data_IF_244886450181
#
_entry.id   IF_244886450181
#
_cell.length_a   1.000
_cell.length_b   1.000
_cell.length_c   1.000
_cell.angle_alpha   90.00
_cell.angle_beta   90.00
_cell.angle_gamma   90.00
#
_symmetry.space_group_name_H-M   'P 1'
#
loop_
_entity.id
_entity.type
_entity.pdbx_description
1 polymer ?
#
# COMPACT_ATOMS: atom_id res chain seq x y z
N UNK A 1 13.19 -0.75 -7.86
CA UNK A 1 13.23 -0.02 -6.99
C UNK A 1 12.12 -0.39 -6.11
N UNK A 2 12.17 -1.27 -5.04
CA UNK A 2 10.79 -0.96 -3.97
C UNK A 2 11.56 -0.64 -2.87
N UNK A 3 10.24 0.19 -1.80
CA UNK A 3 10.46 0.78 -1.06
C UNK A 3 9.70 1.22 0.10
N UNK A 4 9.38 1.44 1.66
CA UNK A 4 8.40 2.43 1.89
C UNK A 4 8.64 3.69 1.51
N UNK A 5 7.87 4.24 2.05
CA UNK A 5 7.23 6.31 2.28
C UNK A 5 7.55 6.51 3.79
N UNK A 6 8.29 7.04 4.37
CA UNK A 6 8.35 7.34 5.90
C UNK A 6 6.88 7.83 5.92
N UNK A 7 6.21 8.01 7.46
CA UNK A 7 4.54 8.31 7.24
C UNK A 7 4.76 10.01 7.34
N UNK A 8 5.35 10.88 7.20
CA UNK A 8 5.94 12.20 6.58
C UNK A 8 5.66 12.13 5.38
N UNK A 9 6.23 11.54 4.21
CA UNK A 9 5.81 11.46 2.67
C UNK A 9 4.90 10.74 2.38
N UNK A 10 4.02 9.64 3.40
CA UNK A 10 2.99 8.98 3.13
C UNK A 10 1.62 10.47 2.81
N UNK A 11 1.76 11.40 3.60
CA UNK A 11 0.97 12.29 4.07
C UNK A 11 1.02 13.36 2.79
N UNK A 12 2.04 13.32 1.56
CA UNK A 12 2.39 13.83 1.11
C UNK A 12 1.31 13.59 -0.08
N UNK A 13 0.93 14.51 -1.66
CA UNK A 13 -0.18 14.44 -2.36
C UNK A 13 0.76 13.47 -3.26
N UNK A 14 -0.36 12.35 -3.95
CA UNK A 14 0.20 11.40 -4.66
C UNK A 14 0.93 11.79 -5.79
N UNK A 15 0.67 12.78 -6.50
CA UNK A 15 1.04 13.07 -7.47
C UNK A 15 2.75 13.64 -7.17
N UNK A 16 3.16 13.86 -6.22
CA UNK A 16 4.13 14.64 -5.50
C UNK A 16 4.77 13.01 -5.25
N UNK A 17 4.67 11.93 -4.93
CA UNK A 17 4.61 10.50 -4.41
C UNK A 17 5.16 9.69 -5.49
N UNK A 18 4.54 10.01 -6.80
CA UNK A 18 4.66 9.14 -8.32
C UNK A 18 6.26 10.25 -8.66
N UNK A 19 6.59 11.12 -8.77
CA UNK A 19 7.55 12.16 -9.32
C UNK A 19 8.54 11.45 -8.77
N UNK A 20 8.75 10.91 -7.17
CA UNK A 20 9.67 11.26 -6.28
C UNK A 20 9.97 9.45 -6.58
N UNK A 21 8.95 8.65 -6.93
CA UNK A 21 9.50 7.29 -6.86
C UNK A 21 10.01 7.30 -8.27
N UNK A 22 9.95 8.05 -9.48
CA UNK A 22 11.20 8.61 -10.02
C UNK A 22 12.59 9.56 -10.43
N UNK A 23 12.26 9.65 -9.55
CA UNK A 23 13.82 10.52 -9.43
C UNK A 23 14.47 9.48 -8.01
N UNK A 24 13.03 8.74 -6.92
CA UNK A 24 14.54 7.25 -6.49
C UNK A 24 14.82 6.48 -7.93
N UNK A 25 13.97 6.04 -8.85
CA UNK A 25 14.70 5.24 -9.99
C UNK A 25 16.06 5.99 -10.39
N UNK A 26 15.95 6.92 -10.47
CA UNK A 26 17.21 7.59 -11.31
C UNK A 26 18.56 7.68 -10.38
N UNK A 27 18.19 7.85 -9.20
CA UNK A 27 19.30 7.47 -7.82
C UNK A 27 19.71 5.93 -7.79
N UNK A 28 18.86 4.76 -8.09
CA UNK A 28 18.97 3.71 -7.78
C UNK A 28 19.57 2.75 -9.19
N UNK A 29 19.14 3.73 -10.20
CA UNK A 29 19.69 2.77 -11.58
C UNK A 29 20.58 3.96 -12.04
N UNK A 30 21.40 4.27 -11.59
CA UNK A 30 22.49 5.65 -12.20
C UNK A 30 23.38 5.01 -12.69
N UNK A 31 24.20 3.90 -12.33
CA UNK A 31 25.22 3.53 -13.31
C UNK A 31 24.29 2.90 -14.60
N UNK A 32 23.45 2.64 -14.85
CA UNK A 32 23.04 1.94 -15.64
C UNK A 32 22.40 3.20 -17.02
N UNK A 33 21.70 4.25 -16.13
CA UNK A 33 21.32 5.11 -16.90
C UNK A 33 22.27 6.43 -17.73
N UNK A 34 23.20 6.62 -17.45
CA UNK A 34 24.23 7.62 -17.79
C UNK A 34 24.25 7.78 -18.94
N UNK A 35 24.43 8.80 -19.44
CA UNK A 35 24.48 9.05 -20.82
C UNK A 35 23.41 8.38 -21.69
N UNK A 36 22.35 7.82 -20.78
CA UNK A 36 20.92 7.18 -22.06
C UNK A 36 20.03 8.39 -21.89
N UNK A 37 19.01 8.15 -23.31
CA UNK A 37 18.02 8.30 -23.74
C UNK A 37 16.97 7.23 -22.75
N UNK A 38 16.20 8.11 -21.83
CA UNK A 38 15.81 7.41 -20.79
C UNK A 38 13.51 7.65 -21.34
N UNK A 39 13.14 6.71 -21.39
CA UNK A 39 11.27 7.11 -21.58
C UNK A 39 10.60 6.31 -20.05
N UNK A 40 10.31 7.02 -19.65
CA UNK A 40 9.46 7.02 -18.31
C UNK A 40 8.24 6.24 -18.83
N UNK A 41 7.52 5.36 -18.43
CA UNK A 41 6.16 4.99 -18.69
C UNK A 41 5.66 4.82 -17.43
N UNK A 42 4.05 5.77 -17.12
CA UNK A 42 3.74 6.38 -16.07
C UNK A 42 1.86 6.15 -16.18
N UNK A 43 0.68 5.97 -15.48
CA UNK A 43 -0.26 6.08 -15.49
C UNK A 43 -0.55 7.08 -15.09
N UNK A 44 0.05 8.12 -14.58
CA UNK A 44 0.14 9.61 -13.62
C UNK A 44 -0.09 10.45 -15.09
N UNK A 45 -0.77 10.79 -15.35
CA UNK A 45 -1.43 11.72 -16.46
C UNK A 45 -0.22 13.55 -15.67
N UNK A 46 -0.08 13.52 -14.52
CA UNK A 46 0.64 14.80 -13.65
C UNK A 46 1.86 14.64 -13.72
N UNK A 47 2.82 13.38 -13.53
CA UNK A 47 3.75 12.66 -13.40
C UNK A 47 4.14 13.03 -14.51
N UNK A 48 3.52 12.44 -16.05
CA UNK A 48 4.19 12.85 -17.23
C UNK A 48 4.47 14.28 -17.93
N UNK A 49 2.67 15.17 -17.10
CA UNK A 49 2.79 16.34 -17.96
C UNK A 49 3.97 17.02 -16.76
N UNK A 50 4.83 16.83 -15.93
CA UNK A 50 5.15 17.84 -15.04
C UNK A 50 6.76 17.09 -15.83
N UNK A 51 6.85 16.24 -16.36
CA UNK A 51 8.24 15.49 -16.72
C UNK A 51 8.49 16.11 -18.01
N UNK A 52 7.44 16.20 -19.12
CA UNK A 52 7.38 16.70 -20.44
C UNK A 52 7.55 18.16 -20.55
N UNK A 53 6.95 19.10 -19.67
CA UNK A 53 6.76 19.97 -19.49
C UNK A 53 7.30 20.44 -18.78
N UNK A 54 8.91 20.34 -18.07
CA UNK A 54 8.96 20.72 -17.01
C UNK A 54 9.16 21.37 -15.66
N UNK A 55 7.67 20.90 -15.19
CA UNK A 55 7.10 21.12 -13.85
C UNK A 55 5.60 21.51 -14.65
N UNK A 56 4.73 23.00 -13.34
CA UNK A 56 3.41 23.07 -13.14
C UNK A 56 3.06 24.56 -12.29
N UNK A 57 2.24 24.95 -12.45
CA UNK A 57 1.86 26.26 -11.91
C UNK A 57 1.25 25.87 -10.82
N UNK A 58 0.49 25.01 -10.48
CA UNK A 58 -0.24 25.02 -9.15
C UNK A 58 -0.05 24.09 -7.89
N UNK A 59 1.20 23.57 -8.18
CA UNK A 59 1.95 23.10 -6.63
C UNK A 59 3.33 23.37 -6.75
N UNK A 60 3.68 24.45 -5.50
CA UNK A 60 5.07 24.25 -5.45
C UNK A 60 6.39 23.27 -5.37
N UNK A 61 5.11 22.46 -3.92
CA UNK A 61 6.06 21.08 -3.55
C UNK A 61 6.42 20.60 -4.92
N UNK A 62 5.15 20.28 -5.85
CA UNK A 62 5.96 19.72 -6.82
C UNK A 62 6.81 19.87 -7.99
N UNK A 63 6.58 21.34 -8.15
CA UNK A 63 7.46 21.84 -8.70
C UNK A 63 8.94 22.01 -8.14
N UNK A 64 9.25 22.01 -7.57
CA UNK A 64 10.57 21.91 -6.24
C UNK A 64 11.18 20.50 -6.69
N UNK A 65 10.08 19.50 -6.38
CA UNK A 65 10.50 17.80 -6.34
C UNK A 65 10.64 17.92 -8.53
N UNK A 66 9.71 18.15 -9.43
CA UNK A 66 10.17 18.07 -10.80
C UNK A 66 11.84 18.89 -10.95
N UNK A 67 12.08 19.89 -10.80
CA UNK A 67 13.33 20.52 -10.66
C UNK A 67 14.48 20.14 -10.40
N UNK A 68 14.51 19.89 -9.17
CA UNK A 68 15.71 19.07 -8.17
C UNK A 68 15.90 17.77 -9.40
N UNK A 69 14.86 16.91 -9.63
CA UNK A 69 14.57 15.76 -10.65
C UNK A 69 15.28 15.75 -12.08
N UNK A 70 15.08 17.01 -12.70
CA UNK A 70 15.31 17.69 -13.78
C UNK A 70 16.32 18.14 -14.22
N UNK A 71 16.80 18.75 -13.10
CA UNK A 71 18.27 18.96 -13.03
C UNK A 71 19.32 17.82 -12.38
N UNK A 72 18.85 16.87 -12.01
CA UNK A 72 19.77 15.44 -12.31
C UNK A 72 19.78 15.33 -13.52
N UNK A 73 19.03 14.88 -14.15
CA UNK A 73 18.76 14.22 -15.34
C UNK A 73 19.60 15.05 -16.54
N UNK A 74 19.46 16.60 -16.32
CA UNK A 74 20.12 17.50 -17.11
C UNK A 74 21.41 16.97 -17.61
N UNK A 75 22.16 16.61 -15.97
CA UNK A 75 23.59 16.65 -16.15
C UNK A 75 24.24 15.39 -16.21
N UNK A 76 23.05 14.35 -16.49
CA UNK A 76 23.62 12.70 -16.17
C UNK A 76 23.27 12.34 -17.37
N UNK A 77 21.83 12.51 -18.24
CA UNK A 77 21.32 11.95 -19.16
C UNK A 77 21.28 12.32 -20.44
N UNK A 78 21.24 11.68 -21.28
CA UNK A 78 21.30 12.29 -22.79
C UNK A 78 19.85 12.56 -22.86
N UNK A 79 18.37 12.10 -23.04
CA UNK A 79 17.57 12.76 -22.79
C UNK A 79 16.39 12.16 -21.73
N UNK A 80 15.46 12.74 -21.01
CA UNK A 80 14.20 12.44 -20.61
C UNK A 80 13.15 12.82 -20.92
N UNK A 81 11.93 11.66 -21.51
CA UNK A 81 10.66 11.67 -21.74
C UNK A 81 9.90 10.91 -20.74
N UNK A 82 8.24 11.26 -20.47
CA UNK A 82 7.60 10.43 -20.25
C UNK A 82 6.33 10.15 -20.82
N UNK A 83 5.65 8.52 -21.04
CA UNK A 83 4.69 8.20 -21.72
C UNK A 83 3.53 8.08 -20.98
N UNK A 84 2.13 8.30 -21.44
CA UNK A 84 0.91 7.37 -20.05
C UNK A 84 0.79 6.00 -21.03
N UNK A 85 0.83 5.18 -19.74
CA UNK A 85 0.50 3.45 -20.09
C UNK A 85 -0.78 3.78 -19.43
N UNK A 86 -1.58 2.69 -19.76
CA UNK A 86 -2.63 2.11 -19.08
C UNK A 86 -2.40 1.54 -17.64
N UNK A 87 -2.88 1.69 -16.85
CA UNK A 87 -2.86 0.85 -15.61
C UNK A 87 -3.14 -0.38 -15.45
N UNK A 88 -3.91 -1.12 -16.41
CA UNK A 88 -3.64 -2.26 -16.96
C UNK A 88 -2.44 -2.86 -17.07
N UNK A 89 -1.31 -2.05 -18.44
CA UNK A 89 -0.11 -2.33 -18.29
C UNK A 89 0.83 -1.96 -17.54
N UNK A 90 0.59 -1.12 -16.83
CA UNK A 90 1.27 -0.69 -15.23
C UNK A 90 1.10 -1.67 -14.56
N UNK A 91 0.47 -2.66 -14.24
CA UNK A 91 0.88 -4.34 -13.47
C UNK A 91 1.89 -4.02 -12.60
N UNK A 92 2.83 -4.32 -13.00
CA UNK A 92 4.34 -4.24 -12.43
C UNK A 92 5.11 -3.63 -11.68
N UNK A 93 4.60 -2.07 -11.83
CA UNK A 93 4.94 -1.50 -10.81
C UNK A 93 3.85 -1.07 -9.78
N UNK A 94 2.28 -1.13 -10.08
CA UNK A 94 1.41 -1.24 -9.88
C UNK A 94 1.56 -2.37 -8.13
N UNK A 95 1.88 -3.56 -9.11
CA UNK A 95 2.40 -4.09 -8.07
C UNK A 95 3.58 -4.49 -7.00
N UNK A 96 4.26 -3.67 -7.36
CA UNK A 96 5.61 -3.26 -6.42
C UNK A 96 5.23 -2.28 -5.43
N UNK A 97 4.29 -1.43 -5.94
CA UNK A 97 3.85 -0.10 -4.87
C UNK A 97 2.54 -0.86 -4.08
N UNK A 98 2.07 -1.73 -4.29
CA UNK A 98 1.06 -2.43 -3.50
C UNK A 98 1.66 -3.96 -3.29
N UNK A 99 2.78 -4.37 -3.77
CA UNK A 99 2.95 -5.68 -2.59
C UNK A 99 3.41 -5.45 -1.09
N UNK A 100 3.80 -3.89 -0.90
CA UNK A 100 3.27 -3.80 0.53
C UNK A 100 2.15 -2.89 0.92
N UNK A 101 0.90 -3.21 0.09
CA UNK A 101 -0.93 -3.31 0.92
C UNK A 101 -0.48 -4.60 1.68
N UNK A 102 -0.56 -4.27 2.99
CA UNK A 102 -0.59 -5.53 3.94
C UNK A 102 -1.79 -5.84 3.63
N UNK A 103 -2.09 -7.23 3.55
CA UNK A 103 -3.00 -7.86 3.38
C UNK A 103 -3.95 -8.09 4.74
N UNK A 104 -3.20 -7.39 5.69
CA UNK A 104 -3.76 -7.48 7.11
C UNK A 104 -4.32 -6.12 7.33
N UNK A 105 -4.56 -4.92 6.61
CA UNK A 105 -5.20 -3.61 6.63
C UNK A 105 -6.45 -4.16 5.93
N UNK A 106 -6.31 -5.05 4.96
CA UNK A 106 -8.02 -5.47 4.15
C UNK A 106 -9.15 -5.99 5.47
N UNK A 107 -10.39 -5.21 4.81
CA UNK A 107 -11.25 -5.31 5.95
C UNK A 107 -12.70 -5.99 4.58
N UNK A 108 -13.76 -6.72 5.45
CA UNK A 108 -14.48 -6.80 4.37
C UNK A 108 -15.15 -5.31 4.39
N UNK A 109 -16.37 -5.19 3.56
CA UNK A 109 -16.91 -3.90 3.05
C UNK A 109 -18.08 -3.72 4.27
N UNK A 110 -17.78 -3.02 4.91
CA UNK A 110 -18.68 -2.54 6.24
C UNK A 110 -20.62 -3.21 5.78
N UNK A 111 -21.25 -2.84 4.58
CA UNK A 111 -22.37 -3.39 4.14
C UNK A 111 -22.23 -4.67 4.37
N UNK A 112 -21.54 -5.75 3.57
CA UNK A 112 -21.22 -6.94 4.06
C UNK A 112 -21.20 -7.38 5.44
N UNK A 113 -20.19 -6.72 6.04
CA UNK A 113 -20.11 -7.37 7.17
C UNK A 113 -21.19 -7.04 8.23
N UNK A 114 -22.37 -6.12 8.07
CA UNK A 114 -23.22 -5.40 8.60
C UNK A 114 -24.49 -7.08 8.33
N UNK A 115 -24.85 -6.77 6.79
CA UNK A 115 -25.23 -8.40 6.45
C UNK A 115 -24.93 -9.57 6.76
N UNK A 116 -23.66 -10.11 6.75
CA UNK A 116 -23.26 -11.29 8.00
C UNK A 116 -23.97 -10.84 9.48
N UNK A 117 -23.66 -9.51 10.10
CA UNK A 117 -23.83 -9.41 11.51
C UNK A 117 -25.80 -9.69 11.63
N UNK A 118 -26.38 -9.31 10.52
CA UNK A 118 -27.86 -9.58 10.40
C UNK A 118 -28.04 -10.89 10.33
N UNK A 119 -27.30 -11.96 9.72
CA UNK A 119 -27.45 -13.18 9.74
C UNK A 119 -27.16 -14.17 10.41
N UNK A 120 -25.67 -13.88 11.28
CA UNK A 120 -25.30 -14.66 11.52
C UNK A 120 -24.99 -14.47 13.07
N UNK A 121 -25.30 -13.10 13.46
CA UNK A 121 -25.28 -12.56 15.04
C UNK A 121 -24.30 -11.34 14.97
N UNK A 122 -24.13 -10.46 15.96
CA UNK A 122 -22.78 -9.61 16.43
C UNK A 122 -21.72 -10.67 16.84
N UNK A 123 -20.90 -10.77 16.21
CA UNK A 123 -19.36 -11.13 16.89
C UNK A 123 -18.73 -10.39 17.91
N UNK A 124 -17.77 -10.83 19.01
CA UNK A 124 -17.19 -10.46 19.53
C UNK A 124 -16.47 -9.81 19.61
N UNK A 125 -15.35 -10.52 18.72
CA UNK A 125 -13.88 -10.00 18.69
C UNK A 125 -13.35 -10.19 17.31
N UNK A 126 -13.05 -9.13 16.62
CA UNK A 126 -12.49 -9.64 14.97
C UNK A 126 -10.78 -9.59 15.63
N UNK A 127 -10.66 -10.95 14.60
CA UNK A 127 -9.51 -12.06 15.11
C UNK A 127 -8.46 -11.34 14.29
N UNK A 128 -8.73 -10.25 13.15
CA UNK A 128 -7.66 -10.40 12.06
C UNK A 128 -7.37 -8.50 12.01
N UNK A 129 -7.38 -8.15 12.53
CA UNK A 129 -7.83 -6.42 12.67
C UNK A 129 -6.90 -6.06 12.91
N UNK A 130 -6.45 -4.24 12.73
CA UNK A 130 -5.50 -3.17 13.00
C UNK A 130 -6.34 -1.98 14.00
N UNK A 131 -6.45 -0.84 14.61
CA UNK A 131 -6.98 -0.08 15.15
C UNK A 131 -7.78 0.73 13.90
N UNK A 132 -7.39 0.67 12.48
CA UNK A 132 -7.98 1.26 11.50
C UNK A 132 -8.81 0.81 10.88
N UNK A 133 -9.00 -0.81 10.54
CA UNK A 133 -9.28 -1.74 9.79
C UNK A 133 -10.76 -2.58 10.81
N UNK A 134 -10.74 -2.12 11.90
CA UNK A 134 -11.54 -3.24 12.54
C UNK A 134 -12.62 -2.57 12.73
N UNK A 135 -13.65 -4.15 12.69
CA UNK A 135 -15.10 -4.09 12.67
C UNK A 135 -15.93 -4.02 13.97
N UNK A 136 -14.65 -3.95 14.62
CA UNK A 136 -15.47 -4.33 16.60
C UNK A 136 -14.40 -3.64 17.36
N UNK A 137 -15.46 -3.54 18.56
CA UNK A 137 -14.09 -2.20 19.09
C UNK A 137 -13.34 -3.20 19.96
N UNK A 138 -13.68 -4.39 20.21
CA UNK A 138 -12.71 -5.64 20.07
C UNK A 138 -11.71 -6.59 19.59
N UNK A 139 -10.52 -6.32 18.95
CA UNK A 139 -9.84 -6.68 18.11
C UNK A 139 -8.41 -7.67 18.73
N UNK A 140 -7.99 -8.28 17.65
CA UNK A 140 -6.38 -8.68 18.34
C UNK A 140 -5.49 -8.74 16.61
N UNK A 141 -4.19 -7.87 17.54
CA UNK A 141 -3.35 -7.95 15.85
C UNK A 141 -2.14 -8.78 15.72
N UNK A 142 -1.83 -8.24 14.52
CA UNK A 142 -0.93 -9.17 14.18
C UNK A 142 0.20 -8.64 15.04
N UNK A 143 0.47 -7.49 15.43
CA UNK A 143 1.74 -7.32 15.89
C UNK A 143 1.47 -5.90 17.43
N UNK A 144 2.03 -5.76 18.45
CA UNK A 144 1.79 -5.62 19.62
C UNK A 144 1.66 -3.94 19.32
N UNK A 145 -0.41 -4.12 19.78
CA UNK A 145 -0.99 -2.92 19.25
C UNK A 145 -1.41 -1.97 20.67
N UNK A 146 -1.43 -0.55 21.05
CA UNK A 146 -2.11 -0.24 22.83
C UNK A 146 -3.89 -0.99 22.78
N UNK A 147 -4.18 -0.40 21.89
CA UNK A 147 -5.75 -1.08 21.60
C UNK A 147 -6.23 -2.43 21.08
N UNK A 148 -5.71 -3.57 20.85
CA UNK A 148 -5.12 -4.89 20.62
C UNK A 148 -5.66 -5.49 21.80
N UNK A 149 -6.72 -6.26 22.33
CA UNK A 149 -6.85 -7.22 23.19
C UNK A 149 -5.67 -8.03 23.33
N UNK A 150 -4.83 -8.81 22.29
CA UNK A 150 -4.08 -9.75 21.97
C UNK A 150 -3.00 -9.10 20.79
N UNK A 151 -2.30 -10.22 20.68
CA UNK A 151 -1.03 -10.13 19.65
C UNK A 151 -1.40 -11.34 19.28
N UNK A 152 -1.47 -11.94 17.83
CA UNK A 152 -1.74 -12.74 16.61
C UNK A 152 -2.67 -13.77 17.17
N UNK A 153 -3.33 -13.67 16.16
CA UNK A 153 -4.68 -14.66 16.56
C UNK A 153 -4.20 -16.08 16.44
N UNK A 154 -3.32 -16.82 15.83
CA UNK A 154 -3.18 -17.88 15.27
C UNK A 154 -2.27 -18.86 16.36
N UNK A 155 -1.74 -17.66 17.23
CA UNK A 155 -1.19 -18.19 18.71
C UNK A 155 -1.30 -17.82 19.99
N UNK A 156 -2.78 -17.03 20.01
CA UNK A 156 -3.49 -16.69 21.15
C UNK A 156 -4.60 -17.88 21.33
N UNK A 157 -4.94 -18.25 22.62
CA UNK A 157 -6.15 -18.83 22.92
C UNK A 157 -7.56 -17.79 22.27
N UNK A 158 -8.42 -18.45 21.70
CA UNK A 158 -9.40 -17.57 21.25
C UNK A 158 -10.57 -17.47 22.00
N UNK A 159 -11.53 -16.08 22.55
CA UNK A 159 -12.76 -16.20 23.70
C UNK A 159 -13.95 -17.00 23.13
N UNK A 160 -14.38 -17.88 24.34
CA UNK A 160 -15.84 -18.27 23.93
C UNK A 160 -16.80 -17.29 23.23
N UNK A 161 -17.47 -17.83 22.25
CA UNK A 161 -18.17 -17.23 21.46
C UNK A 161 -18.10 -17.10 19.97
N UNK A 162 -19.12 -16.03 19.28
CA UNK A 162 -19.00 -15.71 17.99
C UNK A 162 -17.68 -15.23 18.09
N UNK A 163 -16.94 -15.30 16.70
CA UNK A 163 -15.85 -14.03 16.53
C UNK A 163 -16.19 -14.00 14.95
N UNK A 164 -15.01 -13.07 14.57
CA UNK A 164 -15.36 -12.47 13.28
C UNK A 164 -13.62 -12.84 12.82
N UNK A 165 -13.08 -13.69 11.91
CA UNK A 165 -12.29 -13.77 11.22
C UNK A 165 -12.20 -13.30 9.65
N UNK A 166 -11.23 -12.39 9.18
CA UNK A 166 -10.76 -11.50 7.89
C UNK A 166 -9.44 -11.75 7.86
N UNK A 167 -8.90 -13.14 7.85
CA UNK A 167 -7.47 -13.33 8.03
C UNK A 167 -7.03 -13.06 6.07
N UNK A 168 -5.51 -12.20 6.34
CA UNK A 168 -4.97 -12.39 4.51
C UNK A 168 -4.82 -14.13 4.06
N UNK A 169 -5.26 -13.45 2.71
CA UNK A 169 -4.95 -14.98 2.59
C UNK A 169 -4.39 -16.17 2.24
N UNK A 170 -3.23 -15.60 2.37
CA UNK A 170 -1.85 -16.77 2.61
C UNK A 170 -1.78 -17.35 4.19
N UNK A 171 -2.99 -17.08 5.11
CA UNK A 171 -3.27 -17.46 6.46
C UNK A 171 -4.45 -18.06 6.26
N UNK A 172 -5.53 -18.25 5.57
CA UNK A 172 -6.91 -18.92 5.60
C UNK A 172 -6.83 -20.43 5.93
N UNK A 173 -5.39 -21.12 5.88
CA UNK A 173 -5.26 -22.64 6.04
C UNK A 173 -4.92 -22.63 7.78
N UNK A 174 -4.15 -21.83 7.90
CA UNK A 174 -3.45 -21.86 9.63
C UNK A 174 -4.94 -21.75 10.24
N UNK A 175 -5.88 -20.87 9.93
CA UNK A 175 -6.76 -20.39 10.42
C UNK A 175 -7.90 -21.94 10.39
N UNK A 176 -8.02 -22.40 9.40
CA UNK A 176 -9.14 -23.26 9.54
C UNK A 176 -8.50 -24.27 10.31
N UNK A 177 -6.91 -24.66 10.42
CA UNK A 177 -6.39 -25.71 10.63
C UNK A 177 -6.69 -25.61 12.48
N UNK A 178 -6.26 -24.16 12.82
CA UNK A 178 -6.75 -24.03 14.25
C UNK A 178 -8.25 -24.33 14.41
N UNK A 179 -9.13 -23.73 13.70
CA UNK A 179 -10.62 -24.18 14.33
C UNK A 179 -10.60 -25.54 14.39
N UNK A 180 -10.54 -26.07 13.32
CA UNK A 180 -10.45 -27.48 13.83
C UNK A 180 -9.65 -27.92 14.82
N UNK A 181 -8.12 -28.07 15.29
CA UNK A 181 -7.58 -28.43 16.49
C UNK A 181 -8.04 -28.14 17.75
N UNK A 182 -8.85 -26.63 17.92
CA UNK A 182 -9.16 -26.39 18.97
C UNK A 182 -10.76 -26.36 19.69
N UNK A 183 -11.47 -27.26 18.58
CA UNK A 183 -13.03 -27.82 18.25
C UNK A 183 -14.15 -26.10 18.51
N UNK A 184 -13.20 -24.99 17.19
CA UNK A 184 -13.66 -24.01 18.29
C UNK A 184 -15.02 -23.63 16.96
N UNK A 185 -15.91 -24.39 16.63
CA UNK A 185 -16.98 -24.08 16.17
C UNK A 185 -18.32 -23.12 16.72
#
# INVERSE_FOLDING_TARGET
VQGQWTTLEQSANINWLELSAVHLAFRSFRQSILGQHILILTDNVTAKAHINRQGGTHSLRLMRETEAMLLWAERHLASVRAEHISGETNTKADWLSRAVVDQSEWQLHPDLFQEAVLRFGLPRVDLFATPQNTQLPRFVSRYRETRAENINALRCTWPKGLLYAFPPLPLIPQVIRKIIDEEAE
#
